data_IF_596351365233
#
_entry.id   IF_596351365233
#
_cell.length_a   1.000
_cell.length_b   1.000
_cell.length_c   1.000
_cell.angle_alpha   90.00
_cell.angle_beta   90.00
_cell.angle_gamma   90.00
#
_symmetry.space_group_name_H-M   'P 1'
#
loop_
_entity.id
_entity.type
_entity.pdbx_description
1 polymer ?
#
# COMPACT_ATOMS: atom_id res chain seq x y z
N UNK A 1 43.24 -10.32 27.10
CA UNK A 1 42.63 -11.51 26.40
C UNK A 1 42.15 -10.83 25.37
N UNK A 2 43.05 -11.26 24.15
CA UNK A 2 43.08 -10.53 22.85
C UNK A 2 41.70 -10.76 22.36
N UNK A 3 41.07 -9.41 21.62
CA UNK A 3 39.86 -9.62 21.14
C UNK A 3 39.75 -10.24 20.01
N UNK A 4 38.36 -11.56 20.23
CA UNK A 4 38.05 -11.73 19.01
C UNK A 4 37.68 -10.53 17.84
N UNK A 5 38.41 -11.42 16.39
CA UNK A 5 38.16 -10.48 15.22
C UNK A 5 36.80 -10.22 14.97
N UNK A 6 36.10 -9.13 14.53
CA UNK A 6 35.06 -9.02 14.15
C UNK A 6 34.14 -10.29 13.27
N UNK A 7 32.90 -10.76 13.30
CA UNK A 7 32.36 -11.69 12.76
C UNK A 7 32.19 -11.68 11.50
N UNK A 8 32.23 -12.01 10.51
CA UNK A 8 31.72 -12.05 9.16
C UNK A 8 30.40 -11.47 8.87
N UNK A 9 30.24 -10.59 8.17
CA UNK A 9 28.98 -10.46 7.21
C UNK A 9 28.54 -11.71 7.07
N UNK A 10 27.15 -12.10 7.74
CA UNK A 10 26.07 -13.57 7.00
C UNK A 10 25.15 -12.94 6.45
N UNK A 11 25.00 -13.98 5.55
CA UNK A 11 23.07 -13.44 5.13
C UNK A 11 22.58 -14.80 5.03
N UNK A 12 21.29 -14.98 5.15
CA UNK A 12 20.53 -16.10 5.11
C UNK A 12 20.37 -16.24 3.55
N UNK A 13 20.86 -17.52 3.67
CA UNK A 13 20.68 -18.42 2.09
C UNK A 13 19.76 -19.38 2.64
N UNK A 14 18.87 -19.68 1.67
CA UNK A 14 18.02 -20.70 1.07
C UNK A 14 18.53 -21.84 0.35
N UNK A 15 19.18 -23.21 0.70
CA UNK A 15 19.23 -24.16 0.30
C UNK A 15 18.46 -25.35 0.00
N UNK A 16 18.24 -25.96 -1.41
CA UNK A 16 17.34 -27.16 -1.52
C UNK A 16 17.90 -28.78 -1.12
N UNK A 17 16.69 -28.83 -0.44
CA UNK A 17 17.58 -30.12 0.11
C UNK A 17 16.40 -31.42 0.15
N UNK A 18 16.68 -32.62 -0.79
CA UNK A 18 16.34 -33.35 -1.53
C UNK A 18 15.55 -33.13 -2.61
N UNK A 19 15.52 -34.71 -3.61
CA UNK A 19 14.60 -34.79 -5.09
C UNK A 19 13.85 -35.68 -4.71
N UNK A 20 13.55 -36.09 -3.58
CA UNK A 20 12.51 -37.47 -3.72
C UNK A 20 10.98 -36.89 -3.82
N UNK A 21 10.24 -38.09 -4.83
CA UNK A 21 8.62 -37.68 -4.44
C UNK A 21 8.29 -37.93 -2.73
N UNK A 22 7.22 -37.86 -3.15
CA UNK A 22 5.93 -37.72 -1.93
C UNK A 22 4.75 -38.83 -1.77
N UNK A 23 4.66 -39.45 -0.86
CA UNK A 23 3.49 -40.21 -0.60
C UNK A 23 2.86 -39.51 -0.67
N UNK A 24 1.14 -40.06 -1.16
CA UNK A 24 -0.10 -39.62 -0.24
C UNK A 24 -0.15 -39.62 1.57
N UNK A 25 -0.70 -38.68 1.55
CA UNK A 25 -0.43 -38.70 3.29
C UNK A 25 -1.97 -38.97 3.54
N UNK A 26 -2.29 -40.29 3.55
CA UNK A 26 -3.66 -40.62 4.38
C UNK A 26 -4.18 -40.07 5.22
N UNK A 27 -5.25 -39.63 5.39
CA UNK A 27 -5.96 -38.86 5.91
C UNK A 27 -5.32 -37.67 6.57
N UNK A 28 -4.46 -37.22 5.96
CA UNK A 28 -3.24 -36.01 6.31
C UNK A 28 -2.09 -36.23 7.65
N UNK A 29 -2.15 -37.67 7.83
CA UNK A 29 -0.86 -38.17 8.53
C UNK A 29 0.04 -38.15 7.35
N UNK A 30 1.45 -38.05 7.51
CA UNK A 30 2.49 -37.85 7.28
C UNK A 30 3.26 -39.65 7.27
N UNK A 31 2.84 -40.24 8.11
CA UNK A 31 3.12 -41.27 8.81
C UNK A 31 2.55 -42.25 8.04
N UNK A 32 1.25 -42.08 7.65
CA UNK A 32 0.73 -43.53 6.84
C UNK A 32 0.56 -43.19 5.76
N UNK A 33 2.45 -43.39 5.20
CA UNK A 33 2.62 -43.44 3.41
C UNK A 33 1.21 -44.32 2.23
N UNK A 34 0.84 -43.70 1.43
CA UNK A 34 0.09 -44.52 0.39
C UNK A 34 0.89 -44.44 -0.98
N UNK A 35 0.22 -44.48 -1.86
CA UNK A 35 1.00 -44.46 -3.27
C UNK A 35 1.96 -43.04 -3.64
N UNK A 36 2.97 -43.70 -4.19
CA UNK A 36 4.00 -42.77 -4.04
C UNK A 36 3.58 -41.20 -5.58
N UNK A 37 3.42 -40.25 -5.14
CA UNK A 37 3.21 -39.20 -6.14
C UNK A 37 4.41 -38.91 -6.67
N UNK A 38 4.81 -38.60 -8.00
CA UNK A 38 5.84 -38.35 -8.71
C UNK A 38 5.90 -36.39 -8.63
N UNK A 39 6.66 -35.99 -8.33
CA UNK A 39 7.45 -34.74 -8.51
C UNK A 39 6.89 -34.14 -10.00
N UNK A 40 5.68 -33.65 -9.67
CA UNK A 40 5.40 -32.72 -11.18
C UNK A 40 4.28 -31.27 -10.94
N UNK A 41 3.86 -31.01 -12.08
CA UNK A 41 3.12 -29.70 -11.68
C UNK A 41 1.64 -30.37 -11.32
N UNK A 42 0.25 -29.39 -10.94
CA UNK A 42 -0.84 -30.25 -10.82
C UNK A 42 -1.73 -30.70 -12.02
N UNK A 43 -1.85 -31.98 -11.76
CA UNK A 43 -2.85 -32.67 -12.79
C UNK A 43 -3.80 -32.15 -13.43
N UNK A 44 -4.21 -32.01 -12.40
CA UNK A 44 -6.14 -31.43 -12.74
C UNK A 44 -5.79 -30.09 -13.96
N UNK A 45 -4.62 -29.20 -14.08
CA UNK A 45 -4.21 -28.29 -14.55
C UNK A 45 -3.72 -28.79 -16.13
N UNK A 46 -2.69 -29.56 -15.54
CA UNK A 46 -2.16 -29.67 -17.16
C UNK A 46 -1.42 -31.14 -16.95
N UNK A 47 -1.62 -32.33 -18.19
CA UNK A 47 -1.23 -33.93 -18.36
C UNK A 47 -0.15 -34.02 -18.14
N UNK A 48 1.19 -33.28 -18.34
CA UNK A 48 2.18 -33.63 -18.51
C UNK A 48 3.52 -32.74 -18.24
N UNK A 49 3.40 -32.09 -17.02
CA UNK A 49 4.59 -31.89 -16.28
C UNK A 49 5.58 -32.38 -15.63
N UNK A 50 5.95 -33.48 -15.83
CA UNK A 50 6.74 -33.71 -14.77
C UNK A 50 8.16 -33.13 -14.50
N UNK A 51 8.49 -33.27 -13.29
CA UNK A 51 9.78 -32.53 -12.88
C UNK A 51 10.78 -33.53 -12.15
N UNK A 52 12.33 -33.95 -13.06
CA UNK A 52 13.12 -34.61 -12.84
C UNK A 52 14.10 -33.96 -12.53
N UNK A 53 14.48 -32.83 -12.39
CA UNK A 53 15.96 -31.84 -11.90
C UNK A 53 15.80 -31.44 -10.52
N UNK A 54 16.78 -31.77 -9.68
CA UNK A 54 17.29 -31.32 -8.35
C UNK A 54 15.95 -31.72 -7.71
N UNK A 55 15.47 -30.37 -7.35
CA UNK A 55 14.25 -30.62 -5.99
C UNK A 55 13.20 -30.51 -6.53
N UNK A 56 12.84 -29.71 -8.03
CA UNK A 56 12.02 -29.51 -8.78
C UNK A 56 11.06 -28.19 -8.81
N UNK A 57 11.88 -27.08 -7.57
CA UNK A 57 11.48 -26.23 -7.17
C UNK A 57 11.16 -25.05 -8.64
N UNK A 58 12.26 -25.10 -9.04
CA UNK A 58 12.85 -24.09 -10.45
C UNK A 58 11.56 -24.73 -11.70
N UNK A 59 11.49 -25.86 -11.88
CA UNK A 59 10.18 -26.22 -12.73
C UNK A 59 9.22 -25.98 -12.19
N UNK A 60 8.74 -26.08 -11.32
CA UNK A 60 7.66 -25.74 -10.62
C UNK A 60 7.14 -23.90 -10.91
N UNK A 61 8.63 -22.90 -10.90
CA UNK A 61 8.37 -21.62 -11.13
C UNK A 61 8.28 -21.23 -12.35
N UNK A 62 9.28 -22.02 -13.34
CA UNK A 62 8.52 -22.11 -15.05
C UNK A 62 7.35 -22.24 -15.27
N UNK A 63 6.92 -23.38 -14.59
CA UNK A 63 5.59 -23.99 -15.01
C UNK A 63 4.85 -22.68 -14.55
N UNK A 64 4.75 -21.91 -13.44
CA UNK A 64 4.48 -20.94 -13.12
C UNK A 64 4.23 -19.34 -14.09
N UNK A 65 5.33 -19.01 -13.77
CA UNK A 65 5.43 -17.53 -14.94
C UNK A 65 5.04 -18.56 -16.46
N UNK A 66 5.21 -19.54 -17.18
CA UNK A 66 4.83 -19.86 -18.29
C UNK A 66 4.29 -19.33 -19.10
N UNK A 67 4.43 -18.89 -20.18
CA UNK A 67 4.21 -18.20 -21.65
C UNK A 67 2.26 -19.02 -21.77
N UNK A 68 1.86 -20.03 -21.82
CA UNK A 68 1.06 -20.89 -22.00
C UNK A 68 0.19 -20.65 -20.31
N UNK A 69 0.16 -20.31 -19.49
CA UNK A 69 -0.16 -20.00 -18.15
C UNK A 69 -0.81 -18.51 -17.83
N UNK A 70 -1.83 -18.16 -18.48
CA UNK A 70 -2.12 -17.04 -18.09
C UNK A 70 -2.54 -16.25 -17.06
N UNK A 71 -2.89 -17.30 -15.97
CA UNK A 71 -3.25 -16.67 -14.59
C UNK A 71 -2.45 -15.97 -14.22
N UNK A 72 -0.85 -16.35 -14.07
CA UNK A 72 -0.08 -14.91 -13.11
C UNK A 72 0.28 -14.05 -13.59
N UNK A 73 0.11 -13.60 -15.08
CA UNK A 73 -0.17 -12.67 -15.54
C UNK A 73 -1.58 -11.58 -15.37
N UNK A 74 -2.12 -12.56 -15.67
CA UNK A 74 -4.32 -11.53 -15.76
C UNK A 74 -3.70 -11.69 -13.98
N UNK A 75 -3.46 -12.54 -12.90
CA UNK A 75 -3.20 -11.95 -11.48
C UNK A 75 -2.52 -10.87 -11.01
N UNK A 76 -0.90 -10.57 -11.73
CA UNK A 76 0.15 -9.67 -11.22
C UNK A 76 -0.90 -8.34 -11.75
N UNK A 77 -1.11 -8.47 -13.30
CA UNK A 77 -1.47 -7.11 -14.13
C UNK A 77 -2.70 -6.20 -13.10
N UNK A 78 -3.82 -7.43 -12.92
CA UNK A 78 -4.98 -6.93 -12.09
C UNK A 78 -4.39 -6.18 -10.34
N UNK A 79 -3.58 -7.00 -9.72
CA UNK A 79 -3.20 -6.37 -8.74
C UNK A 79 -2.70 -4.71 -8.51
N UNK A 80 -1.56 -4.56 -9.93
CA UNK A 80 -1.08 -3.45 -10.22
C UNK A 80 -2.33 -2.42 -10.66
N UNK A 81 -3.13 -2.82 -11.38
CA UNK A 81 -4.19 -1.72 -11.68
C UNK A 81 -5.10 -1.49 -10.35
N UNK A 82 -5.34 -2.43 -9.18
CA UNK A 82 -6.05 -2.05 -7.87
C UNK A 82 -5.60 -0.94 -7.68
N UNK A 83 -3.90 -1.03 -7.07
CA UNK A 83 -3.36 -0.56 -6.61
C UNK A 83 -3.24 1.35 -7.46
N UNK A 84 -3.53 1.37 -8.58
CA UNK A 84 -3.56 2.64 -9.51
C UNK A 84 -4.94 3.44 -9.51
N UNK A 85 -5.70 2.08 -9.34
CA UNK A 85 -7.56 2.73 -9.53
C UNK A 85 -8.55 2.11 -8.30
N UNK A 86 -7.59 1.62 -7.00
CA UNK A 86 -8.30 1.51 -5.89
C UNK A 86 -9.04 0.11 -6.00
N UNK A 87 -9.82 -0.45 -6.85
CA UNK A 87 -10.34 -1.38 -7.25
C UNK A 87 -9.76 -2.13 -8.45
N UNK A 88 -10.09 -3.29 -8.47
CA UNK A 88 -9.46 -4.39 -9.58
C UNK A 88 -10.53 -4.27 -10.63
N UNK A 89 -9.91 -4.71 -11.83
CA UNK A 89 -10.58 -5.34 -12.79
C UNK A 89 -11.76 -6.59 -12.37
N UNK A 90 -10.88 -7.68 -12.14
CA UNK A 90 -11.50 -8.40 -11.22
C UNK A 90 -11.75 -8.30 -9.91
N UNK A 91 -12.62 -7.80 -9.30
CA UNK A 91 -12.96 -7.26 -7.98
C UNK A 91 -12.29 -8.30 -6.75
N UNK A 92 -12.14 -9.66 -7.34
CA UNK A 92 -12.00 -10.73 -6.25
C UNK A 92 -9.94 -10.80 -6.85
N UNK A 93 -9.38 -10.06 -6.33
CA UNK A 93 -8.41 -10.36 -6.49
C UNK A 93 -7.32 -11.63 -6.04
N UNK A 94 -7.78 -12.55 -5.50
CA UNK A 94 -6.97 -13.59 -5.27
C UNK A 94 -8.04 -14.88 -5.45
N UNK A 95 -8.95 -14.22 -6.13
CA UNK A 95 -10.09 -15.34 -6.99
C UNK A 95 -10.50 -15.03 -7.79
N UNK A 96 -9.76 -16.05 -9.56
CA UNK A 96 -10.20 -15.83 -10.21
C UNK A 96 -10.95 -17.02 -11.32
N UNK A 97 -11.40 -17.99 -10.08
CA UNK A 97 -12.03 -18.94 -10.62
C UNK A 97 -13.73 -19.14 -10.47
N UNK A 98 -14.31 -20.22 -10.68
CA UNK A 98 -15.96 -20.17 -10.17
C UNK A 98 -16.49 -18.98 -9.39
N UNK A 99 -16.40 -18.81 -8.38
CA UNK A 99 -16.68 -18.63 -7.25
C UNK A 99 -16.68 -16.99 -7.19
N UNK A 100 -15.13 -16.44 -8.14
CA UNK A 100 -14.56 -15.01 -8.05
C UNK A 100 -15.63 -14.17 -8.89
N UNK A 101 -15.67 -13.42 -8.76
CA UNK A 101 -16.03 -12.26 -10.05
C UNK A 101 -15.32 -12.37 -11.32
N UNK A 102 -16.49 -11.90 -12.45
CA UNK A 102 -15.54 -11.92 -13.61
C UNK A 102 -15.16 -10.60 -13.83
N UNK A 103 -13.99 -10.50 -14.91
CA UNK A 103 -13.58 -9.17 -15.26
C UNK A 103 -14.73 -8.46 -15.34
N UNK A 104 -14.65 -7.09 -15.00
CA UNK A 104 -15.58 -6.19 -15.41
C UNK A 104 -14.89 -5.39 -17.10
N UNK A 105 -13.43 -5.71 -17.52
CA UNK A 105 -12.93 -5.72 -19.10
C UNK A 105 -12.16 -6.79 -19.13
N UNK A 106 -12.66 -7.78 -19.58
CA UNK A 106 -11.86 -9.08 -20.15
C UNK A 106 -10.84 -8.68 -21.15
N UNK A 107 -11.50 -7.87 -22.40
CA UNK A 107 -10.35 -7.83 -23.08
C UNK A 107 -9.08 -6.59 -22.50
N UNK A 108 -9.52 -6.19 -21.69
CA UNK A 108 -8.69 -5.02 -21.43
C UNK A 108 -7.59 -5.63 -20.48
N UNK A 109 -8.21 -6.47 -20.00
CA UNK A 109 -7.01 -7.27 -18.88
C UNK A 109 -5.90 -8.38 -19.55
N UNK A 110 -6.74 -9.17 -20.54
CA UNK A 110 -6.03 -9.95 -21.35
C UNK A 110 -4.91 -8.74 -22.32
N UNK A 111 -5.30 -7.88 -22.79
CA UNK A 111 -4.35 -7.34 -23.50
C UNK A 111 -3.01 -6.92 -22.55
N UNK A 112 -3.58 -6.19 -21.61
CA UNK A 112 -2.45 -5.46 -20.77
C UNK A 112 -1.63 -6.89 -20.04
N UNK A 113 -2.09 -8.15 -19.78
CA UNK A 113 -1.34 -9.62 -19.43
C UNK A 113 -0.75 -9.61 -20.27
N UNK A 114 -1.04 -9.61 -21.78
CA UNK A 114 -0.18 -10.45 -22.90
C UNK A 114 0.90 -9.19 -22.66
N UNK A 115 0.66 -8.13 -23.10
CA UNK A 115 1.49 -6.75 -23.19
C UNK A 115 2.82 -7.52 -22.29
N UNK A 116 2.14 -7.46 -20.47
CA UNK A 116 3.26 -7.61 -19.77
C UNK A 116 4.16 -8.64 -19.54
N UNK A 117 3.74 -9.84 -20.17
CA UNK A 117 4.64 -10.72 -21.03
C UNK A 117 5.73 -10.42 -21.99
N UNK A 118 5.22 -9.89 -23.22
CA UNK A 118 5.52 -9.53 -24.15
C UNK A 118 7.01 -8.50 -23.92
N UNK A 119 6.46 -7.58 -22.62
CA UNK A 119 7.27 -6.86 -22.32
C UNK A 119 8.66 -7.16 -21.50
N UNK A 120 8.16 -8.61 -21.21
CA UNK A 120 9.79 -9.24 -20.23
C UNK A 120 9.12 -9.06 -18.96
N UNK A 121 8.48 -9.16 -18.55
CA UNK A 121 7.50 -8.73 -17.08
C UNK A 121 7.87 -7.75 -16.26
N UNK A 122 8.40 -6.79 -17.04
CA UNK A 122 8.90 -5.39 -16.70
C UNK A 122 7.75 -4.51 -15.95
N UNK A 123 7.62 -4.95 -14.15
CA UNK A 123 6.14 -4.01 -13.68
C UNK A 123 6.77 -2.58 -13.84
N UNK A 124 7.92 -1.88 -14.50
CA UNK A 124 7.86 -0.83 -14.62
C UNK A 124 7.26 -0.01 -15.53
N UNK A 125 7.37 -1.19 -16.85
CA UNK A 125 7.25 -0.94 -17.73
C UNK A 125 5.25 -1.13 -18.33
N UNK A 126 4.95 -1.93 -17.12
CA UNK A 126 3.05 -1.65 -16.88
C UNK A 126 2.34 -0.81 -16.56
N UNK A 127 3.51 -0.06 -15.08
CA UNK A 127 3.15 0.63 -14.43
C UNK A 127 3.33 2.22 -15.36
N UNK A 128 4.04 2.37 -16.33
CA UNK A 128 4.32 3.36 -17.12
C UNK A 128 3.13 3.82 -17.98
N UNK A 129 2.62 2.41 -18.80
CA UNK A 129 1.83 2.38 -19.48
C UNK A 129 0.77 2.56 -19.18
N UNK A 130 -0.02 2.13 -17.75
CA UNK A 130 -1.57 2.81 -16.82
C UNK A 130 -1.20 3.83 -16.66
N UNK A 131 0.14 4.69 -16.40
CA UNK A 131 -0.22 6.34 -15.91
C UNK A 131 -0.39 6.79 -16.98
N UNK A 132 0.22 6.58 -18.27
CA UNK A 132 0.38 7.10 -19.69
C UNK A 132 -0.79 7.39 -19.93
N UNK A 133 -2.54 6.45 -19.71
CA UNK A 133 -3.14 5.91 -20.41
C UNK A 133 -4.25 7.40 -20.05
N UNK A 134 -5.48 7.34 -21.01
CA UNK A 134 -6.34 8.68 -20.54
C UNK A 134 -7.38 7.82 -19.28
N UNK A 135 -7.23 7.02 -19.16
CA UNK A 135 -8.46 6.65 -17.91
C UNK A 135 -7.32 6.99 -16.69
N UNK A 136 -6.09 6.76 -16.55
CA UNK A 136 -5.53 7.15 -15.40
C UNK A 136 -5.64 8.71 -15.07
N UNK A 137 -5.94 9.77 -16.33
CA UNK A 137 -5.56 10.98 -16.08
C UNK A 137 -7.10 11.79 -15.58
N UNK A 138 -7.94 10.62 -16.05
CA UNK A 138 -9.32 11.20 -15.50
C UNK A 138 -9.67 11.85 -14.47
N UNK A 139 -10.58 13.16 -13.95
CA UNK A 139 -10.70 13.58 -13.33
C UNK A 139 -11.75 12.84 -12.07
N UNK A 140 -11.90 13.30 -10.69
CA UNK A 140 -12.38 12.65 -9.69
C UNK A 140 -14.08 13.30 -9.49
N UNK A 141 -14.32 14.11 -10.39
CA UNK A 141 -15.05 15.19 -10.40
C UNK A 141 -16.48 14.17 -10.77
N UNK A 142 -17.73 14.31 -9.94
CA UNK A 142 -19.08 13.88 -9.67
C UNK A 142 -20.05 14.56 -11.12
N UNK A 143 -20.18 13.69 -11.77
CA UNK A 143 -21.41 14.25 -12.41
C UNK A 143 -22.40 12.68 -12.49
N UNK A 144 -23.33 13.53 -11.59
CA UNK A 144 -24.80 13.26 -11.80
C UNK A 144 -25.31 11.84 -13.11
N UNK A 145 -25.21 12.06 -14.11
CA UNK A 145 -26.03 11.65 -14.94
C UNK A 145 -24.54 10.27 -15.37
N UNK A 146 -23.73 10.46 -15.07
CA UNK A 146 -23.20 9.17 -15.07
C UNK A 146 -23.18 8.24 -13.70
N UNK A 147 -23.30 8.70 -12.09
CA UNK A 147 -23.38 8.58 -11.24
C UNK A 147 -24.70 7.40 -11.34
N UNK A 148 -26.10 8.26 -11.77
CA UNK A 148 -27.46 7.53 -11.54
C UNK A 148 -27.05 6.29 -12.88
N UNK A 149 -26.18 6.19 -13.62
CA UNK A 149 -25.83 4.47 -14.42
C UNK A 149 -25.21 3.56 -13.94
N UNK A 150 -24.23 4.15 -13.25
CA UNK A 150 -22.91 3.43 -12.93
C UNK A 150 -22.61 3.78 -11.71
N UNK A 151 -23.19 4.05 -10.33
CA UNK A 151 -22.81 4.90 -8.80
C UNK A 151 -21.44 3.94 -8.53
N UNK A 152 -21.66 2.93 -8.56
CA UNK A 152 -20.20 2.08 -8.31
C UNK A 152 -18.73 2.13 -8.76
N UNK A 153 -19.04 3.06 -10.26
CA UNK A 153 -17.88 3.42 -11.13
C UNK A 153 -17.48 1.89 -11.63
N UNK A 154 -18.29 0.99 -12.06
CA UNK A 154 -17.44 -0.37 -12.59
C UNK A 154 -16.71 -0.04 -14.13
N UNK A 155 -17.56 0.99 -14.41
CA UNK A 155 -16.95 1.38 -16.21
C UNK A 155 -16.02 2.65 -16.13
N UNK A 156 -15.63 2.89 -14.71
CA UNK A 156 -14.25 3.61 -14.89
C UNK A 156 -14.55 5.23 -15.83
N UNK A 157 -15.54 6.08 -15.45
CA UNK A 157 -15.86 6.86 -16.07
C UNK A 157 -15.49 8.12 -15.58
N UNK A 158 -14.65 7.91 -14.06
CA UNK A 158 -13.91 8.77 -13.59
C UNK A 158 -12.85 8.08 -12.64
N UNK A 159 -12.24 9.15 -12.14
CA UNK A 159 -11.08 8.44 -11.28
C UNK A 159 -11.16 8.34 -9.19
N UNK A 160 -11.44 7.07 -8.72
CA UNK A 160 -12.02 7.27 -7.29
C UNK A 160 -10.86 7.79 -6.61
N UNK A 161 -11.18 8.43 -6.01
CA UNK A 161 -10.72 9.04 -4.62
C UNK A 161 -10.05 7.53 -3.70
N UNK A 162 -8.80 7.65 -3.05
CA UNK A 162 -8.26 6.58 -2.76
C UNK A 162 -7.67 6.45 -1.39
N UNK A 163 -8.08 6.38 0.16
CA UNK A 163 -7.48 6.81 1.20
C UNK A 163 -5.97 6.20 1.11
N UNK A 164 -5.12 6.98 1.54
CA UNK A 164 -3.68 6.83 2.25
C UNK A 164 -3.16 5.77 2.92
N UNK A 165 -2.41 5.09 2.97
CA UNK A 165 -1.86 3.79 3.63
C UNK A 165 -1.64 4.90 5.13
N UNK A 166 -1.43 4.18 5.82
CA UNK A 166 -1.17 4.32 7.00
C UNK A 166 0.55 4.57 6.95
N UNK A 167 1.42 3.85 6.52
CA UNK A 167 2.57 4.25 6.24
C UNK A 167 3.08 5.26 5.27
N UNK A 168 2.49 5.70 4.10
CA UNK A 168 2.23 6.88 3.31
C UNK A 168 1.35 7.88 4.00
N UNK A 169 0.38 7.69 4.46
CA UNK A 169 0.36 9.18 5.61
C UNK A 169 0.87 9.07 6.48
N UNK A 170 1.48 8.38 7.69
CA UNK A 170 2.61 8.60 8.27
C UNK A 170 3.86 9.65 7.71
N UNK A 171 4.50 9.69 6.26
CA UNK A 171 5.63 9.80 5.67
C UNK A 171 4.90 10.93 5.12
N UNK A 172 3.71 11.22 4.75
CA UNK A 172 3.27 12.62 4.20
C UNK A 172 3.04 13.45 5.73
N UNK A 173 2.64 13.16 6.68
CA UNK A 173 2.90 13.93 7.62
C UNK A 173 4.18 14.56 8.01
N UNK A 174 5.26 13.89 8.42
CA UNK A 174 6.67 14.22 8.38
C UNK A 174 7.40 15.03 7.07
N UNK A 175 7.35 14.65 5.98
CA UNK A 175 6.86 15.47 4.78
C UNK A 175 6.31 16.64 4.86
N UNK A 176 5.57 17.37 5.19
CA UNK A 176 4.91 18.41 4.79
C UNK A 176 5.16 19.34 6.24
N UNK A 177 5.34 18.60 7.11
CA UNK A 177 6.30 18.83 8.46
C UNK A 177 7.72 19.53 8.53
N UNK A 178 8.18 19.03 7.70
CA UNK A 178 10.01 18.74 6.77
C UNK A 178 10.63 18.40 8.01
N UNK A 179 10.54 17.33 8.62
CA UNK A 179 11.03 16.15 9.17
C UNK A 179 10.99 15.12 9.30
N UNK A 180 10.79 14.63 7.69
CA UNK A 180 11.20 12.99 6.68
C UNK A 180 12.46 13.14 6.60
N UNK A 181 12.96 12.19 7.39
CA UNK A 181 14.21 11.81 6.96
C UNK A 181 14.44 10.70 5.48
N UNK A 182 15.17 10.80 4.74
CA UNK A 182 14.83 10.40 3.49
C UNK A 182 16.42 9.48 3.26
N UNK A 183 17.77 9.42 4.30
CA UNK A 183 18.70 8.48 4.38
C UNK A 183 18.04 7.01 4.46
N UNK A 184 18.41 6.17 3.49
CA UNK A 184 18.58 5.01 3.12
C UNK A 184 19.45 4.07 3.73
N UNK A 185 18.79 2.86 4.01
CA UNK A 185 19.62 1.97 4.71
C UNK A 185 19.63 2.11 6.08
N UNK A 186 20.26 1.24 7.38
CA UNK A 186 20.65 1.48 8.17
C UNK A 186 19.44 0.78 9.50
N UNK A 187 19.87 0.66 10.39
CA UNK A 187 18.75 -0.20 11.32
C UNK A 187 17.18 0.48 11.58
N UNK A 188 16.22 -0.82 11.67
CA UNK A 188 15.33 -0.68 11.74
C UNK A 188 14.69 0.30 13.07
N UNK A 189 13.72 0.93 13.48
CA UNK A 189 13.13 1.28 14.33
C UNK A 189 11.57 0.46 15.02
N UNK A 190 11.53 0.73 16.36
CA UNK A 190 10.80 0.09 17.43
C UNK A 190 9.48 0.51 17.45
N UNK A 191 10.36 2.67 17.43
CA UNK A 191 9.02 2.99 17.61
C UNK A 191 9.03 4.37 16.77
N UNK A 192 8.27 3.80 15.42
CA UNK A 192 7.87 4.65 14.26
C UNK A 192 7.57 6.04 14.17
N UNK A 193 6.56 6.24 15.50
CA UNK A 193 5.99 7.61 16.15
C UNK A 193 6.98 8.62 16.79
N UNK A 194 7.88 8.02 17.15
CA UNK A 194 8.99 8.78 17.85
C UNK A 194 10.08 9.07 16.50
N UNK A 195 10.22 8.30 15.28
CA UNK A 195 11.41 8.61 14.73
C UNK A 195 11.06 9.32 13.57
N UNK A 196 11.96 10.12 12.33
CA UNK A 196 11.54 10.81 11.58
C UNK A 196 11.62 10.03 10.47
N UNK A 197 12.20 8.74 10.55
CA UNK A 197 12.43 7.80 9.43
C UNK A 197 11.33 7.55 8.43
N UNK A 198 11.59 7.04 7.31
CA UNK A 198 10.36 6.65 6.54
C UNK A 198 9.86 5.43 7.17
N UNK A 199 8.57 5.07 7.15
CA UNK A 199 7.48 4.07 7.85
C UNK A 199 8.26 2.31 7.02
N UNK A 200 8.59 2.24 5.99
CA UNK A 200 9.27 1.28 5.89
C UNK A 200 10.31 0.96 6.56
N UNK A 201 11.01 1.32 7.60
CA UNK A 201 12.37 1.57 8.38
C UNK A 201 11.43 0.65 9.63
N UNK A 202 10.13 0.31 9.64
CA UNK A 202 9.66 0.27 10.96
C UNK A 202 9.23 -1.31 11.20
N UNK A 203 10.17 -1.98 12.06
CA UNK A 203 9.94 -3.33 12.68
C UNK A 203 8.75 -3.44 12.56
N UNK A 204 8.30 -4.87 12.46
CA UNK A 204 7.44 -5.57 12.21
C UNK A 204 6.93 -7.01 12.70
N UNK A 205 5.95 -6.81 13.92
CA UNK A 205 5.96 -8.14 14.57
C UNK A 205 5.24 -9.13 13.91
N UNK A 206 5.90 -10.62 13.73
CA UNK A 206 4.74 -11.46 13.52
C UNK A 206 3.81 -11.93 14.12
N UNK A 207 4.44 -11.51 15.58
CA UNK A 207 3.99 -12.73 16.44
C UNK A 207 3.10 -11.52 17.41
N UNK A 208 2.03 -10.47 16.97
CA UNK A 208 1.27 -9.98 17.56
C UNK A 208 2.33 -8.45 18.03
N UNK A 209 0.84 -8.05 18.97
CA UNK A 209 1.59 -6.08 19.38
C UNK A 209 2.79 -7.10 20.46
N UNK A 210 4.44 -6.67 19.93
CA UNK A 210 5.37 -6.85 21.13
C UNK A 210 6.09 -5.64 20.70
N UNK A 211 5.94 -5.08 19.77
CA UNK A 211 6.17 -3.73 19.21
C UNK A 211 5.99 -2.44 19.56
N UNK A 212 6.39 -1.48 20.11
CA UNK A 212 5.47 0.18 20.31
C UNK A 212 4.72 0.25 19.11
N UNK A 213 5.37 -0.05 17.97
CA UNK A 213 4.67 0.84 16.62
C UNK A 213 3.69 -0.24 16.17
N UNK A 214 3.58 -1.31 16.23
CA UNK A 214 2.38 -2.21 16.09
C UNK A 214 0.75 -1.97 16.66
N UNK A 215 0.33 -1.52 17.66
CA UNK A 215 -0.73 -0.49 18.19
C UNK A 215 -1.62 0.27 16.90
N UNK A 216 -0.32 0.89 16.89
CA UNK A 216 -0.38 2.50 15.63
C UNK A 216 -0.81 1.42 14.22
N UNK A 217 0.02 0.74 14.14
CA UNK A 217 -0.14 0.12 12.63
C UNK A 217 -1.49 -1.14 12.69
N UNK A 218 -1.78 -1.60 13.64
CA UNK A 218 -2.96 -1.96 13.85
C UNK A 218 -4.63 -1.36 13.81
N UNK A 219 -4.40 -0.21 14.52
CA UNK A 219 -5.33 1.06 14.19
C UNK A 219 -5.55 2.15 13.20
N UNK A 220 -4.78 1.95 12.33
CA UNK A 220 -4.83 2.04 11.09
C UNK A 220 -4.68 0.79 9.87
N UNK A 221 -5.61 0.07 9.64
CA UNK A 221 -5.96 -1.34 9.18
C UNK A 221 -4.57 -1.47 8.25
N UNK A 222 -3.21 -2.11 9.12
CA UNK A 222 -1.74 -2.41 8.69
C UNK A 222 -2.47 -4.02 9.14
N UNK A 223 -2.27 -4.71 7.60
CA UNK A 223 -2.18 -6.30 7.64
C UNK A 223 -1.46 -7.08 8.24
N UNK A 224 -2.66 -7.89 8.79
CA UNK A 224 -1.99 -8.96 10.01
C UNK A 224 -0.86 -9.63 9.19
N UNK A 225 0.92 -9.60 9.77
CA UNK A 225 1.85 -10.04 9.04
C UNK A 225 2.02 -11.64 9.35
N UNK A 226 1.19 -12.33 9.71
CA UNK A 226 0.90 -13.93 9.83
C UNK A 226 -0.13 -14.51 8.10
N UNK A 227 -1.12 -13.70 7.84
CA UNK A 227 -1.81 -13.93 6.58
C UNK A 227 -1.39 -13.37 5.67
N UNK A 228 -1.77 -14.01 4.41
CA UNK A 228 -1.81 -12.66 3.09
C UNK A 228 -2.97 -12.24 3.03
N UNK A 229 -3.19 -10.40 2.23
CA UNK A 229 -3.44 -9.82 2.28
C UNK A 229 -4.44 -9.52 0.92
N UNK A 230 -5.63 -9.98 0.20
CA UNK A 230 -5.50 -9.51 -1.00
C UNK A 230 -5.81 -7.87 -1.28
N UNK A 231 -6.35 -7.82 -0.25
CA UNK A 231 -6.73 -6.04 -0.71
C UNK A 231 -6.57 -5.54 0.95
N UNK A 232 -6.55 -3.92 1.19
CA UNK A 232 -6.25 -3.38 2.51
C UNK A 232 -7.46 -3.63 2.84
N UNK A 233 -7.87 -3.68 4.21
CA UNK A 233 -9.25 -3.12 4.54
C UNK A 233 -9.19 -1.59 5.27
N UNK A 234 -10.11 -1.31 4.70
CA UNK A 234 -10.30 0.66 5.00
C UNK A 234 -11.64 0.38 6.01
N UNK A 235 -11.47 0.84 7.14
CA UNK A 235 -11.98 1.00 8.08
C UNK A 235 -12.03 2.50 8.94
N UNK A 236 -13.41 2.90 8.85
CA UNK A 236 -13.56 4.45 9.61
C UNK A 236 -13.90 4.45 11.14
N UNK A 237 -13.06 4.17 12.25
CA UNK A 237 -13.72 4.00 13.55
C UNK A 237 -13.10 4.78 14.27
N UNK A 238 -14.13 5.59 15.14
CA UNK A 238 -14.06 6.21 16.21
C UNK A 238 -12.68 6.73 17.06
N UNK A 239 -11.46 5.22 16.78
CA UNK A 239 -10.84 5.65 17.68
C UNK A 239 -9.27 5.89 17.13
N UNK A 240 -9.83 5.59 15.32
CA UNK A 240 -8.47 6.77 14.53
C UNK A 240 -8.34 8.14 14.55
N UNK A 241 -9.85 8.46 14.86
CA UNK A 241 -10.05 10.31 14.82
C UNK A 241 -9.43 10.61 16.01
N UNK A 242 -9.77 9.86 17.11
CA UNK A 242 -9.58 10.30 18.76
C UNK A 242 -7.92 10.11 18.69
N UNK A 243 -7.19 9.27 17.83
CA UNK A 243 -5.84 9.46 17.87
C UNK A 243 -5.33 10.50 16.99
N UNK A 244 -6.15 10.94 16.02
CA UNK A 244 -5.98 12.12 15.40
C UNK A 244 -5.69 13.82 16.27
N UNK A 245 -6.79 13.41 16.95
CA UNK A 245 -7.23 14.45 17.85
C UNK A 245 -6.52 14.67 19.64
N UNK A 246 -5.99 13.74 19.74
CA UNK A 246 -5.30 13.50 21.03
C UNK A 246 -3.76 13.21 21.10
N UNK A 247 -3.45 12.21 20.00
CA UNK A 247 -1.98 11.92 20.17
C UNK A 247 -1.12 12.98 20.27
N UNK A 248 0.05 12.37 21.16
CA UNK A 248 1.06 13.42 21.25
C UNK A 248 2.03 13.33 19.74
N UNK A 249 1.81 12.55 19.52
CA UNK A 249 2.64 12.55 17.83
C UNK A 249 1.85 13.84 16.69
N UNK A 250 0.60 13.87 16.73
CA UNK A 250 0.05 14.62 16.14
C UNK A 250 0.06 16.12 16.47
N UNK A 251 -0.02 16.52 17.99
CA UNK A 251 0.37 17.41 18.37
C UNK A 251 1.41 18.02 17.88
N UNK A 252 2.63 17.02 17.78
CA UNK A 252 3.92 17.81 17.38
C UNK A 252 3.99 17.80 16.14
N UNK A 253 3.45 17.54 15.23
CA UNK A 253 3.20 17.69 13.83
C UNK A 253 2.43 18.64 14.09
N UNK A 254 1.46 19.15 14.52
CA UNK A 254 1.05 20.50 14.50
C UNK A 254 1.81 21.51 14.49
N UNK A 255 2.14 21.67 15.52
CA UNK A 255 3.72 22.63 16.14
C UNK A 255 4.77 22.67 15.24
N UNK A 256 5.09 21.53 14.74
CA UNK A 256 5.93 21.82 13.63
C UNK A 256 5.51 22.37 12.13
N UNK A 257 4.16 22.30 11.96
CA UNK A 257 3.76 22.57 10.67
C UNK A 257 3.24 24.34 10.97
N UNK A 258 3.26 24.66 12.42
CA UNK A 258 2.80 25.80 12.93
C UNK A 258 4.68 26.60 12.19
N UNK A 259 5.08 26.00 12.99
CA UNK A 259 6.59 26.99 13.24
C UNK A 259 7.13 26.66 12.07
N UNK A 260 6.94 25.90 11.08
CA UNK A 260 7.43 26.28 9.54
C UNK A 260 6.30 26.99 8.89
N UNK A 261 5.39 27.43 8.59
CA UNK A 261 4.56 28.44 7.98
C UNK A 261 4.87 29.75 8.81
N UNK A 262 5.08 29.62 9.90
CA UNK A 262 5.28 31.34 11.08
C UNK A 262 6.73 31.77 9.94
N UNK A 263 8.12 30.49 9.27
CA UNK A 263 8.82 30.57 8.84
C UNK A 263 9.01 30.88 7.10
N UNK A 264 8.13 30.32 6.72
CA UNK A 264 7.85 30.45 5.18
C UNK A 264 6.45 31.83 4.82
N UNK A 265 6.26 32.55 5.54
CA UNK A 265 5.09 33.20 5.29
C UNK A 265 5.07 34.45 6.13
N UNK A 266 5.21 35.78 5.65
CA UNK A 266 5.21 36.50 6.66
C UNK A 266 3.33 37.13 7.61
N UNK A 267 2.83 37.46 6.40
CA UNK A 267 1.01 37.38 6.87
C UNK A 267 0.41 35.85 6.93
N UNK A 268 -0.76 36.13 7.55
CA UNK A 268 -1.64 35.25 7.97
C UNK A 268 -2.14 34.59 6.81
N UNK A 269 -2.37 35.26 5.54
CA UNK A 269 -3.07 35.24 4.05
C UNK A 269 -1.92 34.12 3.53
N UNK A 270 -0.78 34.39 3.65
CA UNK A 270 0.37 33.63 2.91
C UNK A 270 0.52 32.51 3.82
N UNK A 271 0.36 32.57 4.98
CA UNK A 271 0.76 31.66 5.90
C UNK A 271 -0.41 30.25 5.60
N UNK A 272 -1.71 30.85 5.13
CA UNK A 272 -2.99 29.89 4.61
C UNK A 272 -2.79 29.34 3.68
N UNK A 273 -2.37 30.37 2.34
CA UNK A 273 -1.38 29.66 1.37
C UNK A 273 -1.39 28.92 1.33
N UNK A 274 0.30 29.03 1.81
CA UNK A 274 1.05 27.61 1.96
C UNK A 274 0.62 26.54 2.49
N UNK A 275 0.00 26.60 3.57
CA UNK A 275 -0.48 25.35 3.99
C UNK A 275 -1.09 24.66 3.15
N UNK A 276 -1.99 25.23 2.35
CA UNK A 276 -2.54 24.58 1.66
C UNK A 276 -2.04 23.91 0.42
N UNK A 277 -0.95 24.87 0.08
CA UNK A 277 0.06 24.04 -1.25
C UNK A 277 0.61 23.15 -1.29
N UNK A 278 0.87 22.91 0.67
CA UNK A 278 2.41 21.81 1.26
C UNK A 278 1.11 20.57 1.57
N UNK A 279 -0.35 20.55 1.63
CA UNK A 279 -1.24 19.76 2.52
C UNK A 279 -1.84 19.22 1.06
N UNK A 280 -2.14 19.98 0.16
CA UNK A 280 -3.54 19.39 -0.42
C UNK A 280 -3.17 19.60 -1.61
N UNK A 281 -1.98 20.60 -2.07
CA UNK A 281 -1.33 20.63 -3.61
C UNK A 281 -2.21 21.36 -4.56
N UNK A 282 -2.79 22.92 -3.86
CA UNK A 282 -4.02 23.46 -4.46
C UNK A 282 -4.26 25.01 -3.77
N UNK A 283 -4.50 25.62 -4.18
CA UNK A 283 -4.88 27.39 -3.44
C UNK A 283 -5.60 26.71 -2.90
N UNK A 284 -5.85 27.65 -1.50
CA UNK A 284 -7.33 28.12 -0.43
C UNK A 284 -8.32 28.24 -1.10
N UNK A 285 -9.52 27.86 -1.19
CA UNK A 285 -10.78 28.71 -1.75
C UNK A 285 -11.00 30.41 -0.85
N UNK A 286 -12.41 30.41 -2.04
CA UNK A 286 -12.32 31.90 -0.78
C UNK A 286 -12.71 31.37 0.53
N UNK A 287 -14.04 30.95 0.87
CA UNK A 287 -14.53 30.32 1.82
C UNK A 287 -13.26 30.06 2.52
N UNK A 288 -12.81 29.17 2.26
CA UNK A 288 -11.14 28.21 3.27
C UNK A 288 -10.03 29.40 4.36
N UNK A 289 -9.88 29.99 3.21
CA UNK A 289 -8.96 31.20 3.52
C UNK A 289 -10.26 32.02 4.59
N UNK A 290 -11.24 33.03 3.85
CA UNK A 290 -11.88 33.65 4.96
C UNK A 290 -12.13 33.14 6.42
N UNK A 291 -12.47 31.32 6.40
CA UNK A 291 -12.36 31.01 8.16
C UNK A 291 -11.65 30.53 8.49
N UNK A 292 -10.14 30.30 7.93
CA UNK A 292 -8.70 30.33 8.18
C UNK A 292 -8.40 31.78 9.23
N UNK A 293 -8.80 32.38 8.45
CA UNK A 293 -8.21 33.71 8.73
C UNK A 293 -9.40 34.14 10.10
N UNK A 294 -10.64 34.35 10.40
CA UNK A 294 -11.54 34.48 11.10
C UNK A 294 -11.31 33.98 12.85
N UNK A 295 -11.09 32.30 12.03
CA UNK A 295 -10.29 31.39 13.60
C UNK A 295 -8.71 31.94 14.04
N UNK A 296 -8.11 32.82 13.29
CA UNK A 296 -6.34 33.02 13.97
C UNK A 296 -7.30 34.06 14.15
N UNK A 297 -7.85 35.15 13.66
CA UNK A 297 -7.98 36.84 14.70
C UNK A 297 -8.98 36.33 16.20
N UNK A 298 -9.32 35.25 16.43
CA UNK A 298 -9.94 34.94 17.44
C UNK A 298 -9.09 34.37 18.84
N UNK A 299 -8.00 33.37 18.42
CA UNK A 299 -6.94 32.70 18.89
C UNK A 299 -5.83 33.39 19.37
N UNK A 300 -4.94 33.26 20.37
CA UNK A 300 -3.73 33.51 20.89
C UNK A 300 -2.47 32.78 19.56
N UNK A 301 -1.80 33.98 19.59
CA UNK A 301 -1.42 33.75 17.90
C UNK A 301 -0.31 32.34 17.64
N UNK A 302 0.29 32.02 18.71
CA UNK A 302 0.67 30.87 18.69
C UNK A 302 -0.24 29.83 18.78
N UNK A 303 -1.39 29.51 19.54
CA UNK A 303 -1.89 28.59 20.09
C UNK A 303 -2.87 28.27 18.95
N UNK A 304 -3.34 29.16 18.39
CA UNK A 304 -4.18 29.35 17.41
C UNK A 304 -3.96 28.98 15.94
N UNK A 305 -2.25 29.41 15.99
CA UNK A 305 -1.94 28.07 14.75
C UNK A 305 -1.23 26.97 14.88
N UNK A 306 -1.07 26.23 16.03
CA UNK A 306 -1.28 24.91 16.47
C UNK A 306 -2.68 24.48 16.22
N UNK A 307 -3.31 24.67 16.49
CA UNK A 307 -4.86 24.04 16.80
C UNK A 307 -5.17 24.06 15.14
N UNK A 308 -5.24 25.69 14.65
CA UNK A 308 -5.33 24.94 12.70
C UNK A 308 -4.75 24.26 12.03
N UNK A 309 -3.21 23.89 12.41
CA UNK A 309 -2.78 22.67 11.32
C UNK A 309 -2.79 22.17 12.08
N UNK A 310 -3.63 21.64 13.56
CA UNK A 310 -3.57 20.29 13.53
C UNK A 310 -5.11 19.83 13.10
N UNK A 311 -5.96 20.90 13.20
CA UNK A 311 -7.42 20.90 12.33
C UNK A 311 -6.91 20.44 10.55
N UNK A 312 -5.54 21.24 10.01
CA UNK A 312 -5.76 21.11 8.45
C UNK A 312 -5.04 19.34 8.34
N UNK A 313 -3.78 18.95 9.10
CA UNK A 313 -3.54 17.66 9.07
C UNK A 313 -4.45 16.50 9.49
N UNK A 314 -5.60 17.16 10.44
CA UNK A 314 -6.90 16.04 10.69
C UNK A 314 -7.94 15.80 9.63
N UNK A 315 -7.52 16.49 8.05
CA UNK A 315 -8.72 16.37 7.37
C UNK A 315 -8.98 15.69 6.97
N UNK A 316 -10.53 14.97 6.23
CA UNK A 316 -10.44 14.15 5.37
C UNK A 316 -9.32 14.27 3.85
N UNK A 317 -9.25 15.25 2.96
CA UNK A 317 -8.63 15.71 1.93
C UNK A 317 -7.11 15.64 2.00
N UNK A 318 -6.27 15.32 3.54
CA UNK A 318 -5.17 15.08 3.78
C UNK A 318 -5.13 13.68 3.23
N UNK A 319 -6.24 12.92 4.05
CA UNK A 319 -6.20 11.12 3.96
C UNK A 319 -6.50 10.45 2.99
N UNK A 320 -6.53 11.28 1.80
CA UNK A 320 -7.65 11.07 0.57
C UNK A 320 -6.77 11.37 -0.34
N UNK A 321 -6.46 10.33 -1.86
CA UNK A 321 -5.45 10.83 -2.97
C UNK A 321 -6.77 10.82 -3.88
N UNK A 322 -6.85 11.71 -5.00
CA UNK A 322 -7.91 12.11 -6.05
C UNK A 322 -6.70 11.90 -7.59
#
# INVERSE_FOLDING_TARGET
>A
RKSAPPKYATAHGLRENGSNNMHVAIRGDLQKKGEEVPRRFLEVISRDKSFSKESGLLQLAESVVARDNPLTSRVLVNRIWQWHFGQAIVRTPSNFGVIGEKPTHPLLLDWLATNFMDNGWSIKDLHRLIMKSATYRMSSRHIAANFDRDGDNRLIWRMNPRRVEVESWRDSLLAATGELDLKLGGAPTNEILNSPRRSVYATISRNGDRISSDPFFRLFDFPAPRSTSAKRTTSTVPQQYLFIMNSPFFQKRAGALAKRLAREGETNEARIDRAYRLLFNRPPSTGERDTGLAFLSQANTEAGWNQYAQALLGSEEFRYIE
#
